data_IF_943981177058
#
_entry.id   IF_943981177058
#
_cell.length_a   1.000
_cell.length_b   1.000
_cell.length_c   1.000
_cell.angle_alpha   90.00
_cell.angle_beta   90.00
_cell.angle_gamma   90.00
#
_symmetry.space_group_name_H-M   'P 1'
#
loop_
_entity.id
_entity.type
_entity.pdbx_description
1 polymer ?
#
# COMPACT_ATOMS: atom_id res chain seq x y z
N UNK A 1 -1.35 -2.20 13.21
CA UNK A 1 -1.75 -1.37 11.97
C UNK A 1 -2.16 -0.03 12.59
N UNK A 2 -1.65 1.07 12.37
CA UNK A 2 -1.47 2.55 12.44
C UNK A 2 -2.70 3.43 11.87
N UNK A 3 -3.28 3.93 12.62
CA UNK A 3 -4.35 4.76 11.82
C UNK A 3 -3.68 5.62 11.01
N UNK A 4 -2.28 5.77 10.77
CA UNK A 4 -1.29 6.80 9.65
C UNK A 4 -0.68 5.89 8.48
N UNK A 5 -1.09 4.43 8.42
CA UNK A 5 -0.57 3.74 7.70
C UNK A 5 -1.70 3.11 6.51
N UNK A 6 -3.09 3.23 7.29
CA UNK A 6 -4.16 3.19 6.19
C UNK A 6 -4.35 4.78 5.74
N UNK A 7 -4.16 5.37 6.42
CA UNK A 7 -4.47 7.12 5.96
C UNK A 7 -3.04 6.95 4.64
N UNK A 8 -2.09 6.83 4.46
CA UNK A 8 -1.29 6.39 3.43
C UNK A 8 -1.40 6.11 2.59
N UNK A 9 -1.78 4.74 2.48
CA UNK A 9 -2.37 3.95 1.31
C UNK A 9 -3.67 4.52 0.95
N UNK A 10 -4.59 4.43 1.57
CA UNK A 10 -5.74 5.56 0.92
C UNK A 10 -5.13 6.83 0.05
N UNK A 11 -4.33 7.80 0.33
CA UNK A 11 -3.90 8.77 -0.14
C UNK A 11 -2.74 8.55 -1.51
N UNK A 12 -2.48 6.88 -1.07
CA UNK A 12 -1.58 6.79 -2.43
C UNK A 12 -2.51 6.35 -3.42
N UNK A 13 -3.83 5.41 -3.01
CA UNK A 13 -4.97 5.15 -4.13
C UNK A 13 -5.65 6.67 -4.76
N UNK A 14 -6.19 7.68 -4.27
CA UNK A 14 -6.08 8.39 -4.54
C UNK A 14 -5.62 8.90 -5.90
N UNK A 15 -4.09 9.42 -5.64
CA UNK A 15 -3.31 9.44 -6.65
C UNK A 15 -3.21 8.66 -7.99
N UNK A 16 -3.43 7.31 -7.64
CA UNK A 16 -3.09 6.28 -8.55
C UNK A 16 -4.14 7.12 -9.32
N UNK A 17 -5.53 7.01 -9.28
CA UNK A 17 -6.67 7.16 -9.46
C UNK A 17 -6.67 7.95 -10.57
N UNK A 18 -6.69 9.57 -10.16
CA UNK A 18 -6.45 11.12 -10.81
C UNK A 18 -5.33 10.81 -11.62
N UNK A 19 -3.91 10.09 -11.66
CA UNK A 19 -3.38 9.82 -12.50
C UNK A 19 -3.59 9.24 -14.08
N UNK A 20 -4.45 8.07 -13.87
CA UNK A 20 -5.09 7.34 -14.65
C UNK A 20 -6.46 8.07 -15.39
N UNK A 21 -7.14 8.82 -14.77
CA UNK A 21 -7.90 9.80 -15.54
C UNK A 21 -7.47 10.60 -16.32
N UNK A 22 -6.24 11.41 -15.56
CA UNK A 22 -5.32 12.25 -16.51
C UNK A 22 -4.85 11.59 -17.66
N UNK A 23 -4.40 10.21 -17.78
CA UNK A 23 -3.69 9.24 -18.59
C UNK A 23 -4.71 9.13 -20.02
N UNK A 24 -6.22 8.34 -19.52
CA UNK A 24 -6.71 9.17 -20.29
C UNK A 24 -7.62 9.97 -21.64
N UNK A 25 -7.48 11.41 -20.77
CA UNK A 25 -7.85 12.45 -21.19
C UNK A 25 -6.56 13.24 -21.89
N UNK A 26 -5.03 12.65 -22.29
CA UNK A 26 -4.02 13.04 -22.83
C UNK A 26 -4.31 12.24 -23.98
N UNK A 27 -4.79 10.84 -24.01
CA UNK A 27 -4.91 9.48 -24.92
C UNK A 27 -6.01 10.32 -25.63
N UNK A 28 -6.79 11.02 -25.39
CA UNK A 28 -8.29 11.40 -26.09
C UNK A 28 -8.17 12.77 -26.58
N UNK A 29 -7.22 12.99 -26.27
CA UNK A 29 -6.40 14.66 -27.17
C UNK A 29 -5.30 13.69 -28.00
N UNK A 30 -4.93 13.05 -28.14
CA UNK A 30 -3.68 12.27 -29.03
C UNK A 30 -2.44 12.83 -28.38
N UNK A 31 -2.55 13.22 -27.43
CA UNK A 31 -1.24 13.78 -27.42
C UNK A 31 0.01 12.69 -26.44
N UNK A 32 0.41 11.04 -27.24
CA UNK A 32 0.85 10.18 -26.74
C UNK A 32 2.22 10.29 -26.01
N UNK A 33 2.80 11.26 -25.87
CA UNK A 33 4.54 11.51 -25.21
C UNK A 33 4.11 12.10 -23.98
N UNK A 34 3.36 12.81 -23.83
CA UNK A 34 2.79 12.91 -22.61
C UNK A 34 2.30 12.30 -21.63
N UNK A 35 1.01 11.33 -21.95
CA UNK A 35 0.35 10.36 -21.66
C UNK A 35 1.11 9.25 -21.31
N UNK A 36 2.62 8.87 -22.10
CA UNK A 36 3.25 7.76 -21.93
C UNK A 36 3.96 8.31 -20.63
N UNK A 37 4.84 9.36 -20.60
CA UNK A 37 5.32 9.83 -19.43
C UNK A 37 4.60 9.81 -18.11
N UNK A 38 3.26 10.20 -18.07
CA UNK A 38 2.61 10.51 -16.87
C UNK A 38 2.18 8.83 -16.73
N UNK A 39 1.80 8.51 -17.52
CA UNK A 39 1.85 6.64 -17.48
C UNK A 39 3.17 5.90 -16.48
N UNK A 40 4.11 6.06 -17.00
CA UNK A 40 5.40 6.07 -16.44
C UNK A 40 5.88 6.22 -15.11
N UNK A 41 5.59 7.77 -14.45
CA UNK A 41 5.40 7.89 -13.37
C UNK A 41 4.21 7.32 -12.60
N UNK A 42 3.28 7.07 -13.25
CA UNK A 42 1.86 6.79 -12.41
C UNK A 42 2.31 4.69 -11.68
N UNK A 43 3.02 4.11 -13.03
CA UNK A 43 3.48 3.05 -12.81
C UNK A 43 4.42 3.11 -12.17
N UNK A 44 5.37 3.55 -11.38
CA UNK A 44 5.95 3.64 -10.78
C UNK A 44 5.80 4.08 -9.12
N UNK A 45 5.31 4.81 -9.78
CA UNK A 45 4.39 5.78 -7.86
C UNK A 45 3.40 3.92 -7.42
N UNK A 46 3.12 3.38 -8.45
CA UNK A 46 1.87 2.07 -8.22
C UNK A 46 2.75 0.91 -7.44
N UNK A 47 4.55 1.09 -8.64
CA UNK A 47 4.62 -0.19 -7.96
C UNK A 47 5.49 0.05 -6.24
N UNK A 48 5.76 1.38 -5.78
CA UNK A 48 6.52 1.66 -4.65
C UNK A 48 5.32 1.51 -3.49
N UNK A 49 4.31 1.86 -3.90
CA UNK A 49 3.03 1.59 -3.36
C UNK A 49 2.99 0.19 -2.79
N UNK A 50 2.95 -0.94 -3.96
CA UNK A 50 3.08 -2.21 -3.69
C UNK A 50 3.91 -2.49 -2.92
N UNK A 51 5.22 -1.73 -2.94
CA UNK A 51 6.51 -2.49 -2.42
C UNK A 51 5.74 -2.01 -0.61
N UNK A 52 5.96 -0.82 -0.44
CA UNK A 52 5.58 -0.65 0.27
C UNK A 52 4.52 -1.45 1.58
N UNK A 53 3.27 -1.72 0.96
CA UNK A 53 2.38 -2.47 1.45
C UNK A 53 2.34 -4.01 1.82
N UNK A 54 3.61 -4.14 1.13
CA UNK A 54 4.25 -5.36 0.87
C UNK A 54 4.88 -5.59 2.20
N UNK A 55 6.02 -4.45 2.70
CA UNK A 55 6.97 -4.83 3.52
C UNK A 55 6.40 -4.43 4.92
N UNK A 56 4.93 -3.95 5.19
CA UNK A 56 4.44 -3.46 6.07
C UNK A 56 3.55 -4.71 6.38
N UNK A 57 2.98 -5.64 5.65
CA UNK A 57 2.58 -7.07 5.79
C UNK A 57 3.51 -7.51 6.68
N UNK A 58 4.59 -8.22 6.16
CA UNK A 58 5.46 -8.99 6.48
C UNK A 58 6.54 -8.23 7.84
N UNK A 59 6.10 -6.97 7.97
CA UNK A 59 6.19 -6.40 9.78
C UNK A 59 5.49 -7.19 10.67
N UNK A 60 3.85 -7.17 10.37
CA UNK A 60 3.01 -7.56 10.96
C UNK A 60 3.16 -9.10 11.27
N UNK A 61 3.24 -9.71 10.09
CA UNK A 61 2.93 -11.08 10.59
C UNK A 61 5.09 -11.76 11.30
N UNK A 62 5.91 -11.02 11.30
CA UNK A 62 6.50 -10.98 12.26
C UNK A 62 6.52 -10.31 13.36
N UNK A 63 5.69 -9.73 13.81
CA UNK A 63 5.28 -9.11 15.30
C UNK A 63 4.15 -10.68 15.75
N UNK A 64 3.24 -11.11 14.87
CA UNK A 64 2.59 -11.91 14.99
C UNK A 64 2.97 -13.20 15.72
N UNK A 65 4.40 -13.43 14.95
CA UNK A 65 5.11 -14.31 15.10
C UNK A 65 5.76 -14.95 16.61
N UNK A 66 6.36 -13.60 16.97
CA UNK A 66 7.31 -13.04 17.95
C UNK A 66 6.44 -12.98 19.30
N UNK A 67 5.06 -12.79 19.48
CA UNK A 67 3.75 -12.51 20.47
C UNK A 67 3.93 -14.71 21.00
N UNK A 68 4.29 -14.54 22.07
CA UNK A 68 4.40 -15.99 22.96
C UNK A 68 2.45 -16.29 22.53
N UNK A 69 2.88 -17.62 22.64
CA UNK A 69 0.86 -18.26 23.71
C UNK A 69 1.23 -17.62 24.50
N UNK A 70 -0.25 -16.68 24.63
CA UNK A 70 -0.32 -16.51 26.73
C UNK A 70 -0.73 -18.14 27.34
N UNK A 71 0.38 -18.84 27.74
CA UNK A 71 -0.52 -20.15 28.53
C UNK A 71 -1.39 -19.13 30.17
N UNK A 72 -2.68 -19.69 30.15
CA UNK A 72 -3.00 -19.38 31.01
C UNK A 72 -2.62 -19.48 32.32
N UNK A 73 -2.66 -19.36 33.58
CA UNK A 73 -1.83 -19.17 34.92
C UNK A 73 -2.80 -21.03 35.21
N UNK A 74 -1.82 -21.08 34.87
CA UNK A 74 -2.03 -22.67 36.03
C UNK A 74 -2.45 -22.54 37.32
N UNK A 75 -3.78 -22.60 37.19
CA UNK A 75 -4.40 -22.93 38.83
C UNK A 75 -3.90 -23.77 39.53
N UNK A 76 -2.79 -24.60 39.74
CA UNK A 76 -2.75 -25.38 40.75
C UNK A 76 -2.73 -24.87 42.42
N UNK A 77 -3.92 -25.02 42.39
CA UNK A 77 -3.80 -25.14 44.79
C UNK A 77 -4.59 -26.27 44.86
N UNK A 78 -4.25 -27.01 45.59
CA UNK A 78 -3.96 -27.78 46.41
C UNK A 78 -5.72 -27.46 47.70
#
# INVERSE_FOLDING_TARGET
>A
MDSSDSLMLDAKQAILEEQHRRFQALQKEGKWAEAMQQFQTTMHCASDLLSDSLNLLERVLETHRQSPPENPPNNSLS
#
